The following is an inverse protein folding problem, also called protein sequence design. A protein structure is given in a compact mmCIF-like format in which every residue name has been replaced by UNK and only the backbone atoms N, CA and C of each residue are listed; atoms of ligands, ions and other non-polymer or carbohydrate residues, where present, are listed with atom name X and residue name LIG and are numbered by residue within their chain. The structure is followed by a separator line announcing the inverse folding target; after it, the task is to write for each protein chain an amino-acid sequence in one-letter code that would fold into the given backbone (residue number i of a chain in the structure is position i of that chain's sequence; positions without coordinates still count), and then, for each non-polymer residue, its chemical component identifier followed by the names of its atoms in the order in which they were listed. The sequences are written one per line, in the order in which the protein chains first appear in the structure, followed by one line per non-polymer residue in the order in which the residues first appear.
data_IF_810360371237
#
_entry.id   IF_810360371237
#
_cell.length_a   1.000
_cell.length_b   1.000
_cell.length_c   1.000
_cell.angle_alpha   90.00
_cell.angle_beta   90.00
_cell.angle_gamma   90.00
#
_symmetry.space_group_name_H-M   'P 1'
#
loop_
_entity.id
_entity.type
_entity.pdbx_description
1 polymer ?
#
# COMPACT_ATOMS: atom_id res chain seq x y z
N UNK A 1 -20.26 -33.14 16.26
CA UNK A 1 -21.59 -32.92 14.91
C UNK A 1 -22.26 -32.23 15.19
N UNK A 2 -21.81 -30.85 14.72
CA UNK A 2 -23.15 -29.93 15.30
C UNK A 2 -22.74 -28.74 14.52
N UNK A 3 -24.25 -28.51 13.83
CA UNK A 3 -23.78 -27.72 12.92
C UNK A 3 -24.99 -26.54 13.78
N UNK A 4 -24.31 -25.22 13.21
CA UNK A 4 -25.24 -24.09 13.68
C UNK A 4 -25.21 -23.38 12.67
N UNK A 5 -26.61 -23.08 11.67
CA UNK A 5 -27.05 -21.93 10.74
C UNK A 5 -27.19 -20.30 11.71
N UNK A 6 -26.84 -19.65 10.83
CA UNK A 6 -27.46 -17.78 11.05
C UNK A 6 -26.93 -17.41 9.52
N UNK A 7 -28.55 -17.51 9.38
CA UNK A 7 -28.79 -16.32 7.98
C UNK A 7 -28.07 -15.99 7.11
N UNK A 8 -28.36 -16.86 5.91
CA UNK A 8 -28.63 -16.32 4.51
C UNK A 8 -28.11 -15.60 3.54
N UNK A 9 -26.79 -15.17 4.00
CA UNK A 9 -25.93 -13.90 3.15
C UNK A 9 -24.69 -15.20 3.24
N UNK A 10 -23.96 -15.50 2.08
CA UNK A 10 -23.02 -16.28 1.45
C UNK A 10 -21.59 -15.08 1.56
N UNK A 11 -21.27 -14.50 2.95
CA UNK A 11 -20.21 -14.14 2.48
C UNK A 11 -19.11 -14.48 3.49
N UNK A 12 -17.82 -15.23 2.71
CA UNK A 12 -16.95 -15.64 2.39
C UNK A 12 -15.93 -14.46 3.90
N UNK A 13 -16.43 -15.88 4.93
CA UNK A 13 -15.45 -14.95 6.13
C UNK A 13 -13.97 -14.83 5.63
N UNK A 14 -13.70 -13.72 4.91
CA UNK A 14 -12.18 -13.29 4.97
C UNK A 14 -11.99 -12.77 5.85
N UNK A 15 -10.89 -13.36 6.33
CA UNK A 15 -10.05 -13.09 7.31
C UNK A 15 -9.17 -11.83 7.41
N UNK A 16 -9.25 -11.04 7.12
CA UNK A 16 -8.95 -9.66 6.80
C UNK A 16 -7.14 -9.96 7.55
N UNK A 17 -7.41 -10.15 8.91
CA UNK A 17 -6.52 -10.39 9.70
C UNK A 17 -5.41 -11.57 9.04
N UNK A 18 -5.12 -12.51 8.62
CA UNK A 18 -4.67 -13.71 8.40
C UNK A 18 -3.23 -13.11 7.36
N UNK A 19 -3.47 -12.19 6.89
CA UNK A 19 -1.90 -11.78 6.05
C UNK A 19 -1.53 -10.56 6.70
N UNK A 20 -1.45 -9.59 7.46
CA UNK A 20 -0.66 -8.38 8.00
C UNK A 20 0.32 -9.03 8.61
N UNK A 21 1.53 -8.79 8.39
CA UNK A 21 2.56 -8.78 8.42
C UNK A 21 2.78 -7.59 9.42
N UNK A 22 2.96 -7.35 10.66
CA UNK A 22 3.06 -6.38 11.36
C UNK A 22 4.37 -5.74 11.59
N UNK A 23 5.29 -5.83 10.41
CA UNK A 23 6.12 -5.11 10.62
C UNK A 23 5.82 -3.85 9.99
N UNK A 24 6.38 -2.92 11.24
CA UNK A 24 6.58 -1.32 10.49
C UNK A 24 7.50 -0.93 9.34
N UNK A 25 6.72 -0.80 8.37
CA UNK A 25 7.40 -0.04 7.49
C UNK A 25 8.21 1.37 7.32
N UNK A 26 7.99 2.43 8.63
CA UNK A 26 7.95 3.22 8.59
C UNK A 26 6.54 4.40 8.98
N UNK A 27 6.85 5.52 9.92
CA UNK A 27 6.21 6.77 10.07
C UNK A 27 5.31 6.94 8.82
N UNK A 28 4.05 7.09 9.20
CA UNK A 28 3.04 7.62 8.35
C UNK A 28 3.19 9.18 8.65
N UNK A 29 3.22 9.95 7.22
CA UNK A 29 3.63 11.26 7.30
C UNK A 29 2.09 12.22 8.23
N UNK A 30 0.62 11.57 7.72
CA UNK A 30 -0.04 12.37 8.10
C UNK A 30 -0.40 12.16 9.64
N UNK A 31 -1.01 10.60 10.23
CA UNK A 31 -0.47 10.33 11.36
C UNK A 31 0.81 10.41 12.38
N UNK A 32 1.81 10.37 12.12
CA UNK A 32 2.79 9.41 12.48
C UNK A 32 2.78 8.13 13.36
N UNK A 33 2.26 7.69 12.81
CA UNK A 33 1.61 6.34 13.02
C UNK A 33 2.70 5.48 12.26
N UNK A 34 2.67 3.85 12.94
CA UNK A 34 3.34 3.07 11.99
C UNK A 34 2.61 2.90 10.73
N UNK A 35 3.26 2.29 9.67
CA UNK A 35 2.82 1.84 8.60
C UNK A 35 2.58 0.43 8.48
N UNK A 36 2.05 -0.46 8.34
CA UNK A 36 1.94 -1.61 8.56
C UNK A 36 1.52 -2.33 6.93
N UNK A 37 2.02 -3.63 6.59
CA UNK A 37 1.56 -4.04 5.11
C UNK A 37 0.41 -4.65 5.35
N UNK A 38 -0.40 -4.42 4.11
CA UNK A 38 -1.86 -5.40 4.22
C UNK A 38 -1.05 -6.25 2.79
N UNK A 39 -2.57 -7.03 2.27
CA UNK A 39 -2.18 -7.62 1.19
C UNK A 39 -1.57 -7.40 -0.35
N UNK A 40 -2.73 -6.38 0.03
CA UNK A 40 -2.73 -5.35 -1.34
C UNK A 40 -2.24 -4.00 -1.11
N UNK A 41 -2.26 -3.50 -0.10
CA UNK A 41 -1.67 -1.76 0.39
C UNK A 41 -0.65 -2.20 1.50
N UNK A 42 0.29 -0.91 1.46
CA UNK A 42 0.90 -0.23 2.54
C UNK A 42 -0.06 0.71 3.66
N UNK A 43 -0.51 0.61 4.56
CA UNK A 43 -1.88 1.57 5.50
C UNK A 43 -1.03 2.11 6.24
N UNK A 44 -1.59 3.14 6.82
CA UNK A 44 -1.30 3.45 8.14
C UNK A 44 -2.11 2.80 9.55
N UNK A 45 -1.66 2.08 10.54
CA UNK A 45 -1.91 1.52 11.53
C UNK A 45 -3.16 2.05 12.03
N UNK A 46 -3.38 3.19 12.14
CA UNK A 46 -4.71 4.02 12.75
C UNK A 46 -5.67 4.54 11.68
N UNK A 47 -5.66 4.08 10.48
CA UNK A 47 -6.75 4.03 9.03
C UNK A 47 -8.21 3.73 10.24
N UNK A 48 -8.15 3.11 11.41
CA UNK A 48 -9.63 2.74 12.00
C UNK A 48 -9.80 4.48 12.80
N UNK A 49 -8.57 4.76 12.93
CA UNK A 49 -8.86 6.26 13.88
C UNK A 49 -8.98 7.65 13.15
N UNK A 50 -9.52 7.14 11.32
CA UNK A 50 -9.59 7.82 10.61
C UNK A 50 -8.66 8.45 9.76
N UNK A 51 -7.02 8.00 9.38
CA UNK A 51 -6.56 7.70 8.82
C UNK A 51 -6.30 7.29 7.16
N UNK A 52 -6.36 8.72 6.21
CA UNK A 52 -7.03 7.71 5.21
C UNK A 52 -5.55 6.91 4.45
N UNK A 53 -4.34 7.43 4.57
CA UNK A 53 -3.06 7.49 4.45
C UNK A 53 -3.05 5.73 4.12
N UNK A 54 -3.07 5.38 2.27
CA UNK A 54 -2.94 3.87 1.84
C UNK A 54 -2.18 3.87 0.69
N UNK A 55 -0.84 3.36 0.37
CA UNK A 55 -0.19 2.99 -0.59
C UNK A 55 -0.62 1.79 -1.02
N UNK A 56 -0.96 1.69 -2.48
CA UNK A 56 -1.07 0.39 -3.13
C UNK A 56 0.40 0.27 -3.66
N UNK A 57 0.31 -1.77 -3.75
CA UNK A 57 1.29 -2.30 -3.72
C UNK A 57 1.38 -1.77 -5.87
N UNK A 58 0.18 -1.97 -6.49
CA UNK A 58 -0.45 -1.86 -7.74
C UNK A 58 -0.36 -0.05 -8.50
N UNK A 59 -0.05 1.03 -7.23
CA UNK A 59 -0.49 2.65 -7.49
C UNK A 59 0.42 2.89 -8.82
N UNK A 60 1.61 2.03 -9.09
CA UNK A 60 2.35 2.36 -10.31
C UNK A 60 2.17 1.25 -11.52
N UNK A 61 1.28 0.45 -11.48
CA UNK A 61 1.00 -0.38 -12.66
C UNK A 61 0.29 0.34 -13.39
N UNK A 62 -0.51 1.10 -13.02
CA UNK A 62 -1.15 2.42 -14.37
C UNK A 62 0.12 2.93 -15.10
N UNK A 63 0.88 3.21 -14.35
CA UNK A 63 1.99 3.79 -15.76
C UNK A 63 3.23 3.05 -16.06
N UNK A 64 2.48 1.76 -16.04
CA UNK A 64 3.55 0.46 -16.37
C UNK A 64 4.51 0.72 -15.68
N UNK A 65 4.49 0.98 -14.28
CA UNK A 65 5.33 0.06 -13.42
C UNK A 65 5.25 -1.89 -12.71
N UNK A 66 6.59 -2.02 -12.44
CA UNK A 66 6.00 -2.93 -11.40
C UNK A 66 5.89 -2.66 -10.24
N UNK A 67 5.35 -3.36 -9.20
CA UNK A 67 4.88 -3.30 -8.27
C UNK A 67 5.98 -2.61 -6.98
N UNK A 68 5.63 -1.78 -6.06
CA UNK A 68 6.27 -1.41 -5.47
C UNK A 68 7.03 -2.43 -4.15
N UNK A 69 8.08 -2.92 -3.85
CA UNK A 69 8.99 -3.82 -3.00
C UNK A 69 8.71 -2.93 -1.50
N UNK A 70 8.76 -3.74 -0.40
CA UNK A 70 8.91 -3.40 0.90
C UNK A 70 10.12 -2.66 1.42
N UNK A 71 11.37 -2.41 0.52
CA UNK A 71 12.60 -1.98 0.41
C UNK A 71 12.08 -0.28 0.10
N UNK A 72 11.15 -0.13 -1.32
CA UNK A 72 11.34 1.08 -1.63
C UNK A 72 10.07 1.74 -1.00
N UNK A 73 9.30 1.60 -0.30
CA UNK A 73 8.37 1.44 0.47
C UNK A 73 8.83 2.61 1.71
N UNK A 74 9.89 1.55 2.38
CA UNK A 74 10.50 1.42 3.88
C UNK A 74 11.34 3.39 3.06
N UNK A 75 11.86 3.11 1.93
CA UNK A 75 12.70 4.35 1.72
C UNK A 75 11.69 5.54 1.21
N UNK A 76 10.99 5.19 1.00
CA UNK A 76 9.29 6.42 0.34
C UNK A 76 9.25 6.82 1.85
N UNK A 77 8.94 6.19 2.42
CA UNK A 77 8.73 7.03 3.97
C UNK A 77 9.75 7.11 4.49
N UNK A 78 10.89 6.93 5.00
CA UNK A 78 11.90 7.58 5.13
C UNK A 78 12.76 8.90 4.73
N UNK A 79 12.27 9.04 3.35
CA UNK A 79 13.24 9.74 2.59
C UNK A 79 11.82 10.99 1.82
N UNK A 80 10.79 10.30 2.45
CA UNK A 80 9.59 11.14 1.80
C UNK A 80 10.04 10.87 -0.31
N UNK A 81 10.71 10.15 -0.79
CA UNK A 81 10.77 9.66 -2.45
C UNK A 81 11.78 8.87 -2.55
N UNK A 82 10.98 8.05 -3.59
CA UNK A 82 11.82 6.81 -4.00
C UNK A 82 11.83 6.67 -5.52
N UNK A 83 13.12 5.96 -6.05
CA UNK A 83 13.08 6.03 -7.55
C UNK A 83 12.21 4.89 -8.13
N UNK A 84 11.52 4.71 -8.78
CA UNK A 84 10.69 3.80 -9.62
C UNK A 84 11.34 3.48 -10.78
N UNK A 85 10.94 2.66 -11.54
CA UNK A 85 11.03 2.09 -12.94
C UNK A 85 9.91 2.02 -13.80
N UNK A 86 9.64 2.57 -14.85
CA UNK A 86 8.18 2.36 -15.25
C UNK A 86 8.49 2.17 -16.67
N UNK A 87 7.81 1.61 -17.50
CA UNK A 87 7.39 0.97 -18.56
C UNK A 87 6.30 1.54 -19.39
N UNK A 88 6.21 2.14 -20.42
CA UNK A 88 5.01 2.69 -21.07
C UNK A 88 4.94 1.82 -21.89
N UNK A 89 3.83 0.91 -22.50
CA UNK A 89 3.60 -0.08 -23.55
C UNK A 89 4.63 0.19 -24.95
N UNK A 90 5.51 -0.43 -25.59
CA UNK A 90 5.94 -0.09 -26.38
C UNK A 90 7.46 1.08 -26.48
N UNK A 91 7.87 1.58 -25.30
CA UNK A 91 9.00 2.39 -25.25
C UNK A 91 9.63 2.10 -24.41
N UNK A 92 10.58 3.03 -23.97
CA UNK A 92 12.31 2.50 -23.22
C UNK A 92 11.86 2.59 -21.89
N UNK A 93 12.26 1.64 -20.56
CA UNK A 93 12.19 1.75 -19.09
C UNK A 93 12.80 3.62 -19.18
N UNK A 94 11.79 4.10 -18.33
CA UNK A 94 12.21 5.90 -17.51
C UNK A 94 12.48 4.97 -16.29
N UNK A 95 13.50 5.76 -15.60
CA UNK A 95 13.53 6.44 -14.24
C UNK A 95 12.32 7.22 -13.52
N UNK A 96 11.60 7.22 -12.80
CA UNK A 96 10.70 8.41 -12.23
C UNK A 96 11.48 8.11 -10.74
N UNK A 97 10.50 9.79 -10.34
CA UNK A 97 11.07 9.82 -8.65
C UNK A 97 9.46 9.65 -8.19
N UNK A 98 8.85 8.82 -7.05
CA UNK A 98 7.80 8.93 -6.79
C UNK A 98 7.74 9.91 -5.27
N UNK A 99 7.40 10.37 -4.73
CA UNK A 99 7.16 11.68 -3.91
C UNK A 99 5.62 11.13 -2.72
N UNK A 100 6.00 11.00 -1.58
CA UNK A 100 5.13 10.45 -0.80
C UNK A 100 4.09 11.55 -0.88
N UNK A 101 2.52 11.62 -1.13
CA UNK A 101 1.96 12.61 -0.85
C UNK A 101 0.61 12.37 0.69
N UNK A 102 0.71 13.55 0.96
CA UNK A 102 0.32 13.73 2.00
C UNK A 102 -1.45 13.55 2.04
N UNK A 103 -1.56 13.72 0.85
CA UNK A 103 -3.53 13.34 0.64
C UNK A 103 -3.89 12.31 0.09
N UNK A 104 -3.21 11.82 -1.02
CA UNK A 104 -3.35 10.72 -2.26
C UNK A 104 -2.70 9.44 -1.96
N UNK A 105 -1.69 9.47 -0.84
CA UNK A 105 -0.54 8.48 -0.67
C UNK A 105 0.56 8.71 -1.22
N UNK A 106 1.00 8.80 -2.54
CA UNK A 106 1.64 8.89 -3.55
C UNK A 106 1.46 9.97 -4.77
N UNK A 107 2.59 10.48 -4.97
CA UNK A 107 2.25 11.00 -6.76
C UNK A 107 3.92 10.52 -7.34
N UNK A 108 3.00 10.47 -8.33
CA UNK A 108 4.32 10.28 -9.16
C UNK A 108 4.97 11.60 -10.12
N UNK A 109 6.33 11.98 -10.43
CA UNK A 109 6.48 13.10 -10.67
C UNK A 109 7.30 12.44 -12.13
N UNK A 110 6.98 12.83 -12.80
CA UNK A 110 7.76 12.93 -14.41
C UNK A 110 8.54 14.05 -15.22
#
# INVERSE_FOLDING_TARGET
MELVEKEGKFWPQVDFEAGVEAASFGSCPVCQADVVEYPLSYGCSRWEEGCEFAIFKNAISRFGGKELTKKQVKELLQKGKTEVYIRRFGKKTRKVELLVDEVYGCKVLF
#
